data_IF_139015497500
#
_entry.id   IF_139015497500
#
_cell.length_a   1.000
_cell.length_b   1.000
_cell.length_c   1.000
_cell.angle_alpha   90.00
_cell.angle_beta   90.00
_cell.angle_gamma   90.00
#
_symmetry.space_group_name_H-M   'P 1'
#
loop_
_entity.id
_entity.type
_entity.pdbx_description
1 polymer ?
#
# COMPACT_ATOMS: atom_id res chain seq x y z
N UNK A 1 8.22 11.67 -9.58
CA UNK A 1 8.85 10.51 -8.38
C UNK A 1 7.22 9.41 -8.22
N UNK A 2 7.68 8.32 -8.51
CA UNK A 2 6.67 7.33 -8.33
C UNK A 2 6.83 6.62 -7.23
N UNK A 3 5.77 6.48 -6.41
CA UNK A 3 6.27 5.33 -5.26
C UNK A 3 5.83 4.29 -5.91
N UNK A 4 6.37 3.00 -5.59
CA UNK A 4 6.31 1.56 -6.52
C UNK A 4 5.54 0.61 -5.13
N UNK A 5 4.76 0.03 -6.23
CA UNK A 5 3.71 -1.01 -5.20
C UNK A 5 4.63 -1.91 -4.17
N UNK A 6 6.32 -2.14 -5.01
CA UNK A 6 7.37 -3.26 -3.75
C UNK A 6 7.42 -2.26 -2.70
N UNK A 7 7.70 -0.64 -2.76
CA UNK A 7 8.08 -0.04 -1.92
C UNK A 7 6.64 -0.05 -0.66
N UNK A 8 5.38 -0.20 -0.83
CA UNK A 8 4.09 -0.15 0.11
C UNK A 8 4.43 -1.83 0.61
N UNK A 9 4.73 -2.63 -0.38
CA UNK A 9 5.11 -4.00 0.34
C UNK A 9 5.65 -4.13 1.45
N UNK A 10 6.76 -3.74 0.84
CA UNK A 10 8.16 -3.51 2.31
C UNK A 10 7.68 -2.84 3.34
N UNK A 11 7.18 -1.63 3.30
CA UNK A 11 6.57 -0.57 4.20
C UNK A 11 5.36 -1.85 4.80
N UNK A 12 4.49 -1.97 4.58
CA UNK A 12 3.25 -3.17 5.23
C UNK A 12 3.80 -4.46 6.19
N UNK A 13 5.22 -4.79 5.47
CA UNK A 13 6.03 -6.37 6.05
C UNK A 13 6.91 -5.47 7.02
N UNK A 14 7.23 -4.35 7.22
CA UNK A 14 7.56 -3.46 8.99
C UNK A 14 6.75 -2.95 9.54
N UNK A 15 5.74 -3.20 9.43
CA UNK A 15 4.54 -2.91 10.31
C UNK A 15 3.95 -1.71 9.98
N UNK A 16 4.25 -0.07 9.46
CA UNK A 16 4.13 0.98 9.41
C UNK A 16 2.55 1.00 8.65
N UNK A 17 1.64 1.60 9.92
CA UNK A 17 0.63 1.31 9.75
C UNK A 17 0.21 3.23 9.35
N UNK A 18 0.66 3.94 9.30
CA UNK A 18 0.61 5.63 9.74
C UNK A 18 1.21 5.90 8.45
N UNK A 19 0.36 6.93 7.97
CA UNK A 19 0.90 7.67 6.35
C UNK A 19 2.52 8.38 6.47
N UNK A 20 2.12 9.01 7.76
CA UNK A 20 3.39 9.72 7.81
C UNK A 20 4.70 8.75 8.30
N UNK A 21 4.70 7.88 8.74
CA UNK A 21 5.77 6.87 9.32
C UNK A 21 6.38 6.47 7.60
N UNK A 22 5.85 6.31 6.78
CA UNK A 22 5.85 6.03 5.43
C UNK A 22 6.18 6.38 4.51
N UNK A 23 6.30 8.22 4.98
CA UNK A 23 6.26 9.01 4.27
C UNK A 23 8.04 9.31 4.27
N UNK A 24 8.18 8.87 5.37
CA UNK A 24 9.56 9.06 5.96
C UNK A 24 10.22 7.97 5.55
N UNK A 25 9.34 6.66 5.76
CA UNK A 25 10.55 5.25 5.41
C UNK A 25 10.67 5.30 4.15
N UNK A 26 9.73 5.60 3.11
CA UNK A 26 9.96 5.73 1.36
C UNK A 26 10.96 7.12 0.85
N UNK A 27 11.64 8.18 2.42
CA UNK A 27 11.94 9.40 2.17
C UNK A 27 11.37 10.24 0.97
N UNK A 28 9.72 10.58 1.01
CA UNK A 28 9.51 11.35 0.60
C UNK A 28 8.40 12.39 1.43
N UNK A 29 7.52 13.49 1.38
CA UNK A 29 6.63 14.48 1.86
C UNK A 29 5.24 13.26 2.06
N UNK A 30 4.59 13.67 3.16
CA UNK A 30 3.15 13.09 3.53
C UNK A 30 2.51 13.18 1.98
N UNK A 31 2.08 14.40 1.45
CA UNK A 31 1.58 14.68 0.94
C UNK A 31 1.90 14.37 -0.84
N UNK A 32 3.36 13.77 -0.69
CA UNK A 32 3.00 12.72 -2.25
C UNK A 32 3.10 11.61 -1.96
N UNK A 33 2.78 11.25 -0.64
CA UNK A 33 2.41 9.84 -0.33
C UNK A 33 0.96 10.02 -0.60
N UNK A 34 -0.14 10.49 -0.28
CA UNK A 34 -1.42 10.66 0.09
C UNK A 34 -1.83 10.92 -1.40
N UNK A 35 -0.81 11.49 -2.48
CA UNK A 35 -1.26 11.91 -3.86
C UNK A 35 -1.01 10.55 -5.03
N UNK A 36 0.04 9.95 -3.99
CA UNK A 36 0.22 8.42 -4.99
C UNK A 36 -1.01 7.44 -4.48
N UNK A 37 -1.24 7.52 -3.05
CA UNK A 37 -2.36 6.18 -2.77
C UNK A 37 -3.38 6.98 -3.47
N UNK A 38 -3.94 8.09 -3.43
CA UNK A 38 -5.02 8.54 -4.30
C UNK A 38 -5.12 7.87 -5.89
N UNK A 39 -4.03 8.41 -6.62
CA UNK A 39 -3.58 7.61 -8.20
C UNK A 39 -3.93 6.30 -8.41
N UNK A 40 -3.23 5.72 -7.03
CA UNK A 40 -3.54 3.96 -7.69
C UNK A 40 -4.50 3.61 -7.32
N UNK A 41 -5.44 4.53 -5.77
CA UNK A 41 -7.18 4.38 -6.08
C UNK A 41 -8.04 4.42 -7.61
N UNK A 42 -7.47 5.63 -7.90
CA UNK A 42 -8.16 5.95 -9.21
C UNK A 42 -8.10 5.05 -10.28
N UNK A 43 -6.88 4.31 -10.63
CA UNK A 43 -5.97 3.19 -11.12
C UNK A 43 -6.84 1.59 -11.46
N UNK A 44 -6.47 1.45 -10.28
CA UNK A 44 -6.83 -0.18 -9.91
C UNK A 44 -7.85 -0.17 -8.92
N UNK A 45 -8.85 0.78 -8.57
CA UNK A 45 -9.79 0.35 -8.14
C UNK A 45 -9.73 0.47 -6.26
N UNK A 46 -10.98 0.08 -5.42
CA UNK A 46 -10.46 0.10 -3.67
C UNK A 46 -10.17 -0.92 -3.54
N UNK A 47 -9.81 -2.37 -4.50
CA UNK A 47 -8.88 -2.95 -3.91
C UNK A 47 -8.30 -3.79 -5.17
N UNK A 48 -7.17 -4.35 -5.06
CA UNK A 48 -6.19 -4.94 -5.95
C UNK A 48 -5.86 -6.41 -5.89
N UNK A 49 -5.07 -7.20 -6.51
CA UNK A 49 -4.06 -8.00 -6.28
C UNK A 49 -2.82 -7.45 -6.95
N UNK A 50 -1.72 -8.00 -6.30
CA UNK A 50 -0.15 -7.46 -6.45
C UNK A 50 0.79 -8.32 -5.68
N UNK A 51 1.48 -8.89 -6.81
CA UNK A 51 2.26 -9.92 -6.01
C UNK A 51 2.42 -10.67 -4.65
N UNK A 52 1.04 -11.29 -5.19
CA UNK A 52 0.98 -12.22 -3.43
C UNK A 52 0.71 -11.56 -2.20
N UNK A 53 0.40 -9.91 -2.64
CA UNK A 53 -0.26 -9.21 -1.39
C UNK A 53 -1.76 -8.60 -1.81
N UNK A 54 -2.80 -8.63 -1.35
CA UNK A 54 -3.77 -7.74 -1.58
C UNK A 54 -3.87 -6.42 -1.19
N UNK A 55 -3.75 -5.59 -1.98
CA UNK A 55 -3.92 -3.95 -1.81
C UNK A 55 -5.60 -3.99 -1.23
N UNK A 56 -6.08 -2.91 -0.28
CA UNK A 56 -7.52 -2.27 0.09
C UNK A 56 -7.10 -1.36 0.50
N UNK A 57 -7.70 0.29 -0.21
CA UNK A 57 -7.89 1.54 0.39
C UNK A 57 -9.58 0.87 1.10
N UNK A 58 -9.16 1.67 2.35
CA UNK A 58 -10.19 1.83 3.39
C UNK A 58 -10.98 3.23 3.06
N UNK A 59 -12.00 3.62 3.61
CA UNK A 59 -12.80 4.38 3.07
C UNK A 59 -12.17 5.63 4.11
N UNK A 60 -11.62 5.37 5.04
CA UNK A 60 -10.78 6.20 6.09
C UNK A 60 -9.51 6.83 4.94
N UNK A 61 -9.65 6.68 4.22
CA UNK A 61 -8.01 6.96 3.38
C UNK A 61 -6.56 6.12 3.83
N UNK A 62 -7.30 5.26 4.66
CA UNK A 62 -5.96 4.02 5.20
C UNK A 62 -5.59 3.15 3.87
N UNK A 63 -4.15 2.60 3.74
CA UNK A 63 -4.14 1.38 2.52
C UNK A 63 -3.50 -0.08 3.93
N UNK A 64 -4.61 -0.85 3.72
CA UNK A 64 -4.66 -1.80 3.71
C UNK A 64 -3.68 -2.85 3.04
N UNK A 65 -2.19 -3.34 3.23
CA UNK A 65 -1.95 -4.35 1.99
C UNK A 65 -1.84 -6.01 3.30
N UNK A 66 -2.15 -6.56 2.61
CA UNK A 66 -2.46 -8.01 3.61
C UNK A 66 -1.68 -9.40 2.50
N UNK A 67 -0.53 -9.84 2.81
CA UNK A 67 -0.06 -11.22 1.87
C UNK A 67 -1.55 -12.55 1.81
N UNK A 68 -1.47 -12.08 0.14
CA UNK A 68 -2.35 -13.75 0.10
C UNK A 68 -2.00 -14.85 0.71
N UNK A 69 -2.45 -15.68 1.94
CA UNK A 69 -1.93 -16.56 2.27
C UNK A 69 -3.08 -17.36 1.44
N UNK A 70 -2.26 -18.11 -0.13
CA UNK A 70 -2.53 -18.97 -0.38
C UNK A 70 -1.95 -20.20 0.42
N UNK A 71 -3.03 -20.45 1.50
CA UNK A 71 -2.91 -21.94 2.23
C UNK A 71 -3.13 -22.72 0.47
N UNK A 72 -2.30 -23.37 0.24
CA UNK A 72 -2.72 -24.70 -0.81
C UNK A 72 -3.28 -25.09 -0.02
N UNK A 73 -4.34 -25.58 -0.12
CA UNK A 73 -5.35 -26.92 0.16
C UNK A 73 -4.86 -28.16 -0.35
N UNK A 74 -4.30 -28.68 0.47
CA UNK A 74 -3.44 -30.26 0.00
C UNK A 74 -4.69 -30.92 0.70
#
# INVERSE_FOLDING_TARGET
MTISLNGLITRSENGLVYDWECAEFLEITLSAFQEAIKLYQEKLGMTFDYNDYYFSFEIAGTLDIKKNNLEEEK
#
